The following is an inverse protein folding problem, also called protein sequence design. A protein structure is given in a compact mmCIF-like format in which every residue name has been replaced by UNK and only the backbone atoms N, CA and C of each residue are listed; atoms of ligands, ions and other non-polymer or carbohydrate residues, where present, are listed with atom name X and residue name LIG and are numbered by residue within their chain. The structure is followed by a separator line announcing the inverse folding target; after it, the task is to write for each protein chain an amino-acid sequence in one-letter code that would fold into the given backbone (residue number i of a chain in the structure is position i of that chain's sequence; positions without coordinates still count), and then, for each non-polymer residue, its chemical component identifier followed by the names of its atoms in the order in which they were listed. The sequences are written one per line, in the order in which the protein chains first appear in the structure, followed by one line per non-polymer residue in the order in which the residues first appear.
data_IF_908121763499
#
_entry.id   IF_908121763499
#
_cell.length_a   1.000
_cell.length_b   1.000
_cell.length_c   1.000
_cell.angle_alpha   90.00
_cell.angle_beta   90.00
_cell.angle_gamma   90.00
#
_symmetry.space_group_name_H-M   'P 1'
#
loop_
_entity.id
_entity.type
_entity.pdbx_description
1 polymer ?
#
# COMPACT_ATOMS: atom_id res chain seq x y z
N UNK A 1 -51.71 -27.42 28.82
CA UNK A 1 -50.90 -26.99 29.26
C UNK A 1 -49.62 -27.99 30.26
N UNK A 2 -48.93 -27.74 28.82
CA UNK A 2 -47.93 -29.53 29.12
C UNK A 2 -47.05 -28.59 28.22
N UNK A 3 -45.63 -29.23 29.26
CA UNK A 3 -44.53 -28.18 29.49
C UNK A 3 -43.23 -28.17 27.76
N UNK A 4 -43.30 -26.76 27.52
CA UNK A 4 -42.75 -26.60 26.32
C UNK A 4 -41.10 -27.03 26.25
N UNK A 5 -40.78 -27.45 27.73
CA UNK A 5 -39.17 -27.92 28.58
C UNK A 5 -38.74 -29.06 27.50
N UNK A 6 -39.57 -30.20 26.91
CA UNK A 6 -38.96 -31.68 26.63
C UNK A 6 -38.65 -31.72 25.70
N UNK A 7 -38.77 -30.81 24.25
CA UNK A 7 -38.65 -30.96 23.19
C UNK A 7 -37.82 -30.28 22.63
N UNK A 8 -36.69 -30.63 23.71
CA UNK A 8 -35.11 -30.10 22.92
C UNK A 8 -33.97 -31.04 23.39
N UNK A 9 -34.28 -31.78 23.91
CA UNK A 9 -33.17 -33.36 23.89
C UNK A 9 -33.45 -34.56 23.30
N UNK A 10 -33.27 -34.56 22.63
CA UNK A 10 -32.56 -35.80 21.92
C UNK A 10 -32.15 -35.71 20.00
N UNK A 11 -31.00 -34.76 19.27
CA UNK A 11 -30.38 -34.96 18.60
C UNK A 11 -28.78 -34.32 18.81
N UNK A 12 -28.14 -35.39 19.71
CA UNK A 12 -26.32 -35.43 19.65
C UNK A 12 -26.05 -36.67 18.37
N UNK A 13 -26.05 -35.30 17.24
CA UNK A 13 -25.28 -35.79 16.08
C UNK A 13 -23.04 -35.61 17.18
N UNK A 14 -22.34 -36.57 16.75
CA UNK A 14 -21.36 -36.83 16.68
C UNK A 14 -20.42 -35.50 16.10
N UNK A 15 -19.65 -35.05 16.52
CA UNK A 15 -19.15 -33.74 15.69
C UNK A 15 -18.01 -34.35 14.53
N UNK A 16 -17.82 -33.89 13.76
CA UNK A 16 -16.90 -33.89 12.80
C UNK A 16 -15.58 -34.44 13.55
N UNK A 17 -14.88 -35.19 13.52
CA UNK A 17 -13.40 -35.34 13.52
C UNK A 17 -12.85 -34.35 13.14
N UNK A 18 -12.29 -32.76 13.40
CA UNK A 18 -11.10 -31.92 13.22
C UNK A 18 -9.54 -32.83 12.38
N UNK A 19 -9.99 -33.10 11.26
CA UNK A 19 -9.24 -33.13 9.91
C UNK A 19 -7.70 -32.26 10.78
N UNK A 20 -6.44 -32.62 10.85
CA UNK A 20 -5.47 -31.99 11.41
C UNK A 20 -5.37 -30.57 10.13
N UNK A 21 -5.58 -29.38 10.32
CA UNK A 21 -5.52 -28.43 9.43
C UNK A 21 -3.83 -28.03 9.05
N UNK A 22 -3.72 -28.02 7.90
CA UNK A 22 -1.97 -28.64 7.38
C UNK A 22 -1.99 -26.57 7.83
N UNK A 23 -2.56 -25.55 7.57
CA UNK A 23 -2.17 -24.20 7.97
C UNK A 23 -1.83 -24.01 9.25
N UNK A 24 -1.55 -24.03 10.02
CA UNK A 24 -1.43 -23.89 11.71
C UNK A 24 0.02 -23.30 11.80
N UNK A 25 0.64 -24.17 10.92
CA UNK A 25 2.59 -23.55 11.09
C UNK A 25 3.26 -22.71 10.32
N UNK A 26 2.25 -21.72 9.54
CA UNK A 26 3.28 -20.66 8.80
C UNK A 26 3.19 -19.17 9.66
N UNK A 27 4.25 -19.16 10.80
CA UNK A 27 4.19 -17.97 11.04
C UNK A 27 4.66 -17.05 10.33
N UNK A 28 3.22 -15.78 10.56
CA UNK A 28 3.37 -14.85 9.43
C UNK A 28 5.26 -14.16 9.25
N UNK A 29 5.64 -13.76 8.26
CA UNK A 29 7.30 -13.51 8.13
C UNK A 29 7.13 -12.26 9.01
N UNK A 30 7.49 -12.15 10.35
CA UNK A 30 7.67 -10.67 10.57
C UNK A 30 8.91 -10.24 10.28
N UNK A 31 9.18 -9.12 9.42
CA UNK A 31 10.51 -7.94 9.70
C UNK A 31 10.98 -7.44 10.80
N UNK A 32 11.61 -8.19 11.19
CA UNK A 32 12.41 -7.30 13.12
C UNK A 32 11.94 -5.68 12.47
N UNK A 33 11.40 -5.15 13.77
CA UNK A 33 11.17 -3.88 14.11
C UNK A 33 12.56 -3.05 13.80
N UNK A 34 14.26 -3.56 13.31
CA UNK A 34 15.23 -2.74 13.12
C UNK A 34 15.55 -3.09 11.74
N UNK A 35 14.90 -3.75 11.04
CA UNK A 35 15.16 -3.99 9.40
C UNK A 35 15.61 -2.30 8.81
N UNK A 36 16.13 -2.32 7.95
CA UNK A 36 16.50 -0.79 7.28
C UNK A 36 15.65 -1.15 6.22
N UNK A 37 15.03 0.20 5.87
CA UNK A 37 13.56 0.42 4.95
C UNK A 37 14.12 1.41 4.07
N UNK A 38 14.67 1.58 4.23
CA UNK A 38 15.24 3.13 3.24
C UNK A 38 16.25 2.63 2.65
N UNK A 39 16.87 3.14 1.33
CA UNK A 39 18.47 3.36 0.96
C UNK A 39 18.58 4.95 0.54
N UNK A 40 20.56 4.75 0.67
CA UNK A 40 20.74 6.28 0.45
C UNK A 40 20.68 6.29 -1.36
N UNK A 41 21.01 4.81 -1.70
CA UNK A 41 21.13 4.93 -3.34
C UNK A 41 19.81 5.67 -4.11
N UNK A 42 19.52 6.23 -5.23
CA UNK A 42 19.32 6.93 -6.45
C UNK A 42 17.65 5.79 -6.39
N UNK A 43 16.17 6.29 -6.45
CA UNK A 43 15.12 5.16 -6.51
C UNK A 43 15.26 4.54 -7.84
N UNK A 44 16.15 4.70 -8.84
CA UNK A 44 16.05 4.26 -10.00
C UNK A 44 16.92 2.83 -9.97
N UNK A 45 17.96 2.83 -8.89
CA UNK A 45 18.91 2.21 -8.64
C UNK A 45 18.24 0.41 -7.59
N UNK A 46 17.45 1.33 -6.33
CA UNK A 46 16.28 0.32 -5.42
C UNK A 46 15.65 -0.18 -5.97
N UNK A 47 15.06 0.68 -7.29
CA UNK A 47 14.05 -0.63 -8.45
C UNK A 47 14.44 -1.28 -9.00
N UNK A 48 15.38 -1.23 -9.55
CA UNK A 48 16.41 -2.17 -10.37
C UNK A 48 16.85 -3.46 -9.33
N UNK A 49 16.85 -3.31 -8.10
CA UNK A 49 17.14 -4.26 -7.49
C UNK A 49 16.35 -5.34 -7.64
N UNK A 50 16.35 -6.24 -8.38
CA UNK A 50 14.87 -7.41 -8.57
C UNK A 50 15.00 -8.49 -7.86
N UNK A 51 16.40 -9.11 -6.92
CA UNK A 51 16.93 -10.00 -6.20
C UNK A 51 15.29 -10.56 -5.46
N UNK A 52 15.15 -11.88 -5.26
CA UNK A 52 13.90 -12.60 -4.27
C UNK A 52 14.30 -11.46 -3.02
N UNK A 53 16.04 -11.23 -2.56
CA UNK A 53 16.17 -10.89 -1.34
C UNK A 53 15.48 -9.87 -1.03
N UNK A 54 15.77 -8.96 -2.38
CA UNK A 54 15.54 -7.22 -2.42
C UNK A 54 13.75 -7.04 -2.43
N UNK A 55 13.09 -8.24 -2.65
CA UNK A 55 11.73 -7.67 -2.73
C UNK A 55 11.21 -8.51 -0.79
N UNK A 56 12.06 -9.58 -0.33
CA UNK A 56 11.90 -9.80 1.16
C UNK A 56 11.98 -8.85 1.88
N UNK A 57 12.91 -7.44 1.56
CA UNK A 57 13.37 -6.70 2.41
C UNK A 57 13.75 -5.15 1.65
N UNK A 58 12.46 -4.86 0.82
CA UNK A 58 12.22 -3.67 0.34
C UNK A 58 12.59 -2.51 1.03
N UNK A 59 13.75 -1.85 0.38
CA UNK A 59 14.02 -0.87 0.48
C UNK A 59 13.98 0.09 -0.62
N UNK A 60 13.08 1.33 -0.17
CA UNK A 60 12.97 2.90 -0.67
C UNK A 60 13.86 3.96 -1.28
N UNK A 61 14.50 3.99 -2.13
CA UNK A 61 15.62 4.36 -3.04
C UNK A 61 14.98 6.23 -2.87
N UNK A 62 16.21 7.06 -2.00
CA UNK A 62 16.35 7.99 -1.79
C UNK A 62 15.81 9.16 -3.47
N UNK A 63 14.62 9.89 -3.15
CA UNK A 63 14.97 11.50 -4.32
C UNK A 63 15.72 11.92 -4.01
N UNK A 64 16.81 12.02 -5.30
CA UNK A 64 17.75 12.50 -5.30
C UNK A 64 17.05 14.52 -6.38
N UNK A 65 17.40 15.05 -4.84
CA UNK A 65 17.46 16.23 -5.83
C UNK A 65 18.56 17.37 -5.07
N UNK A 66 18.60 18.17 -5.71
CA UNK A 66 19.61 19.69 -4.88
C UNK A 66 19.15 20.64 -4.91
N UNK A 67 17.66 20.84 -5.29
CA UNK A 67 17.36 22.28 -5.06
C UNK A 67 15.94 22.38 -4.14
N UNK A 68 15.54 24.03 -3.96
CA UNK A 68 15.08 23.99 -2.88
C UNK A 68 13.21 23.39 -3.85
N UNK A 69 12.36 22.84 -2.44
CA UNK A 69 10.89 22.52 -2.61
C UNK A 69 10.42 24.13 -2.33
N UNK A 70 9.49 24.41 -3.73
CA UNK A 70 8.39 25.44 -3.36
C UNK A 70 6.88 25.13 -3.12
N UNK A 71 6.17 25.16 -2.46
CA UNK A 71 5.29 24.52 -1.65
C UNK A 71 3.85 25.48 -2.21
N UNK A 72 2.84 25.02 -3.24
CA UNK A 72 1.92 25.19 -3.49
C UNK A 72 0.63 25.51 -3.37
N UNK A 73 0.36 24.31 -3.49
CA UNK A 73 -1.34 23.94 -2.67
C UNK A 73 -1.30 22.94 -1.65
N UNK A 74 -2.34 22.74 -0.64
CA UNK A 74 -2.04 21.62 0.04
C UNK A 74 -3.42 20.79 -0.21
N UNK A 75 -3.04 19.27 -0.23
CA UNK A 75 -4.21 18.25 -1.11
C UNK A 75 -4.52 17.67 -0.25
N UNK A 76 -4.11 17.38 0.82
CA UNK A 76 -4.88 16.61 1.56
C UNK A 76 -3.92 16.14 3.03
N UNK A 77 -4.60 15.95 4.04
CA UNK A 77 -4.47 16.03 5.93
C UNK A 77 -5.24 14.63 6.21
N UNK A 78 -4.48 13.64 6.70
CA UNK A 78 -5.15 12.00 7.23
C UNK A 78 -4.24 11.77 8.22
N UNK A 79 -4.66 10.86 8.74
CA UNK A 79 -3.64 9.68 10.12
C UNK A 79 -2.35 9.96 9.78
N UNK A 80 -2.17 9.56 8.92
CA UNK A 80 -0.44 9.30 8.72
C UNK A 80 0.30 10.37 8.23
N UNK A 81 -0.09 11.67 7.64
CA UNK A 81 0.70 12.72 7.24
C UNK A 81 -0.58 13.88 6.48
N UNK A 82 0.81 14.77 5.71
CA UNK A 82 -0.30 15.75 5.22
C UNK A 82 0.34 15.83 3.44
N UNK A 83 -0.25 16.07 2.76
CA UNK A 83 0.20 16.02 1.49
C UNK A 83 0.38 17.67 0.72
N UNK A 84 1.13 17.89 0.20
CA UNK A 84 1.00 18.77 -0.40
C UNK A 84 1.55 18.67 -2.15
N UNK A 85 1.08 20.32 -2.96
CA UNK A 85 1.04 20.33 -3.69
C UNK A 85 2.81 21.28 -3.88
N UNK A 86 3.58 20.53 -4.62
CA UNK A 86 5.15 21.18 -4.61
C UNK A 86 5.66 21.23 -6.20
N UNK A 87 6.55 22.47 -5.96
CA UNK A 87 7.15 22.55 -7.45
C UNK A 87 8.49 22.15 -6.44
N UNK A 88 9.41 21.06 -7.19
CA UNK A 88 10.58 20.75 -7.40
C UNK A 88 10.96 20.89 -8.75
N UNK A 89 12.44 21.72 -8.78
CA UNK A 89 12.98 22.26 -9.99
C UNK A 89 11.61 22.60 -11.03
N UNK A 90 11.42 22.03 -12.11
CA UNK A 90 10.67 22.62 -13.19
C UNK A 90 9.58 21.96 -13.01
N UNK A 91 9.19 20.94 -12.62
CA UNK A 91 8.34 19.51 -11.80
C UNK A 91 7.35 20.04 -10.97
N UNK A 92 6.14 19.60 -10.68
CA UNK A 92 5.23 19.54 -10.01
C UNK A 92 4.97 18.21 -9.81
N UNK A 93 5.19 18.07 -8.29
CA UNK A 93 4.86 16.64 -7.49
C UNK A 93 3.94 16.98 -6.45
N UNK A 94 3.39 15.64 -5.74
CA UNK A 94 2.80 15.59 -4.08
C UNK A 94 3.30 15.50 -3.52
N UNK A 95 3.80 15.85 -2.52
CA UNK A 95 4.75 15.74 -1.14
C UNK A 95 4.30 15.32 -0.05
N UNK A 96 4.04 14.09 0.35
CA UNK A 96 3.26 13.43 1.64
C UNK A 96 4.18 13.18 2.58
N UNK A 97 3.84 14.45 4.17
CA UNK A 97 4.94 14.51 5.23
C UNK A 97 4.47 13.72 5.90
N UNK A 98 4.85 12.54 6.93
CA UNK A 98 4.69 12.50 7.96
C UNK A 98 4.72 12.57 9.48
N UNK A 99 3.77 12.30 9.58
CA UNK A 99 4.00 12.80 11.38
C UNK A 99 4.48 12.36 12.53
N UNK A 100 5.04 10.94 12.12
CA UNK A 100 5.93 10.31 13.08
C UNK A 100 6.99 10.19 12.27
N UNK A 101 8.14 10.70 13.32
CA UNK A 101 9.16 9.97 12.31
C UNK A 101 10.10 9.39 13.23
N UNK A 102 9.10 8.21 14.28
CA UNK A 102 10.17 6.92 14.61
C UNK A 102 9.08 5.89 14.69
N UNK A 103 9.36 5.07 14.76
CA UNK A 103 8.18 4.33 15.27
C UNK A 103 7.99 3.70 16.53
N UNK A 104 6.73 3.72 16.95
CA UNK A 104 6.51 3.33 18.22
C UNK A 104 6.52 1.67 18.61
N UNK A 105 7.14 1.07 20.00
CA UNK A 105 6.78 -0.33 19.94
C UNK A 105 5.56 -0.88 19.59
N UNK A 106 5.41 -2.15 18.69
CA UNK A 106 4.32 -3.04 18.69
C UNK A 106 3.49 -2.13 17.91
N UNK A 107 3.54 -0.73 17.43
CA UNK A 107 2.35 -0.18 16.78
C UNK A 107 2.65 -0.12 15.28
N UNK A 108 1.23 0.40 14.56
CA UNK A 108 1.62 0.85 12.98
C UNK A 108 2.68 1.85 12.78
N UNK A 109 3.33 2.08 11.98
CA UNK A 109 3.96 3.12 11.45
C UNK A 109 4.21 3.41 9.64
N UNK A 110 2.91 4.18 9.42
CA UNK A 110 2.74 4.47 7.79
C UNK A 110 3.78 4.60 7.31
N UNK A 111 4.93 5.80 7.71
CA UNK A 111 6.12 5.61 6.41
C UNK A 111 6.49 4.56 6.02
N UNK A 112 6.77 3.66 7.08
CA UNK A 112 7.20 2.37 6.95
C UNK A 112 6.79 1.43 5.77
N UNK A 113 5.43 0.87 6.54
CA UNK A 113 4.82 0.31 5.11
C UNK A 113 4.52 1.08 4.39
N UNK A 114 4.46 2.32 4.02
CA UNK A 114 4.47 2.91 2.69
C UNK A 114 5.65 2.96 1.77
N UNK A 115 6.73 3.03 2.37
CA UNK A 115 8.04 2.87 1.62
C UNK A 115 8.33 0.95 1.03
N UNK A 116 7.78 0.44 1.93
CA UNK A 116 7.79 -0.89 1.57
C UNK A 116 7.24 -1.43 0.78
N UNK A 117 5.66 -0.93 0.24
CA UNK A 117 4.96 -1.43 -0.39
C UNK A 117 5.24 -0.48 -2.07
N UNK A 118 5.94 0.79 -1.67
CA UNK A 118 6.33 1.42 -3.33
C UNK A 118 7.41 1.20 -3.79
N UNK A 119 8.41 0.71 -2.73
CA UNK A 119 9.81 0.04 -2.96
C UNK A 119 9.07 -1.08 -4.04
N UNK A 120 8.49 -2.19 -3.28
CA UNK A 120 8.02 -3.70 -4.17
C UNK A 120 7.12 -3.01 -5.69
N UNK A 121 6.22 -2.02 -5.37
CA UNK A 121 5.56 -1.38 -6.50
C UNK A 121 6.73 -1.20 -8.10
N UNK A 122 7.87 0.09 -7.34
CA UNK A 122 8.63 0.21 -8.51
C UNK A 122 9.71 -0.88 -8.76
N UNK A 123 9.99 -2.24 -8.03
CA UNK A 123 10.62 -3.06 -8.49
C UNK A 123 9.97 -3.64 -9.35
N UNK A 124 8.91 -4.08 -9.17
CA UNK A 124 7.36 -5.17 -9.38
C UNK A 124 7.63 -4.40 -11.52
N UNK A 125 7.48 -3.13 -11.28
CA UNK A 125 7.32 -2.72 -12.80
C UNK A 125 8.55 -2.67 -13.38
N UNK A 126 9.74 -2.03 -12.75
CA UNK A 126 10.88 -2.46 -13.53
C UNK A 126 10.96 -4.33 -13.79
N UNK A 127 10.69 -4.94 -13.20
CA UNK A 127 10.82 -6.49 -13.28
C UNK A 127 9.46 -6.60 -15.00
N UNK A 128 8.42 -5.96 -15.20
CA UNK A 128 7.77 -6.49 -16.37
C UNK A 128 8.62 -5.35 -17.70
N UNK A 129 8.82 -4.36 -16.97
CA UNK A 129 9.53 -3.10 -18.63
C UNK A 129 10.76 -3.67 -19.00
N UNK A 130 11.87 -4.44 -17.95
CA UNK A 130 12.69 -4.92 -18.51
C UNK A 130 12.69 -6.04 -18.67
N UNK A 131 11.75 -7.41 -18.29
CA UNK A 131 11.76 -8.49 -18.91
C UNK A 131 11.44 -8.70 -20.66
N UNK A 132 12.20 -9.75 -21.63
CA UNK A 132 11.58 -9.95 -22.64
C UNK A 132 10.82 -11.26 -22.84
N UNK A 133 10.67 -11.85 -21.25
CA UNK A 133 9.28 -12.65 -20.83
C UNK A 133 8.35 -11.81 -20.38
N UNK A 134 7.07 -12.41 -20.49
CA UNK A 134 5.81 -11.77 -19.78
C UNK A 134 6.15 -12.66 -18.32
N UNK A 135 5.53 -11.84 -17.51
CA UNK A 135 5.10 -12.58 -15.57
C UNK A 135 4.43 -12.87 -15.70
N UNK A 136 4.78 -14.56 -14.86
CA UNK A 136 3.40 -15.55 -15.33
C UNK A 136 2.89 -15.91 -13.87
N UNK A 137 1.13 -15.64 -13.38
CA UNK A 137 0.66 -15.66 -12.29
C UNK A 137 0.03 -16.51 -11.82
N UNK A 138 0.17 -17.37 -10.95
CA UNK A 138 -1.25 -17.49 -10.23
C UNK A 138 -2.29 -16.99 -10.68
N UNK A 139 -3.72 -17.33 -11.01
CA UNK A 139 -4.90 -16.44 -11.69
C UNK A 139 -5.93 -16.27 -10.51
N UNK A 140 -5.60 -17.54 -9.61
CA UNK A 140 -7.14 -17.37 -8.68
C UNK A 140 -6.55 -17.62 -6.50
N UNK A 141 -5.37 -16.69 -6.88
CA UNK A 141 -4.71 -16.97 -5.34
C UNK A 141 -5.95 -16.42 -4.19
N UNK A 142 -5.61 -17.57 -3.42
CA UNK A 142 -6.52 -17.55 -2.01
C UNK A 142 -5.89 -17.41 -0.89
N UNK A 143 -4.30 -17.65 -1.15
CA UNK A 143 -3.65 -17.85 0.45
C UNK A 143 -2.58 -17.30 0.69
N UNK A 144 -2.07 -16.94 1.85
CA UNK A 144 -0.41 -16.30 1.92
C UNK A 144 0.31 -16.47 0.83
N UNK A 145 0.72 -17.65 0.92
CA UNK A 145 1.58 -18.65 0.22
C UNK A 145 1.14 -18.25 -1.36
N UNK A 146 0.43 -18.34 -1.84
CA UNK A 146 0.08 -18.31 -3.30
C UNK A 146 0.76 -16.86 -3.75
N UNK A 147 0.04 -16.01 -2.65
CA UNK A 147 -0.05 -14.16 -2.76
C UNK A 147 1.75 -14.30 -2.88
N UNK A 148 2.63 -14.53 -2.23
CA UNK A 148 4.00 -14.72 -1.71
C UNK A 148 4.68 -15.54 -3.62
N UNK A 149 3.95 -16.03 -3.69
CA UNK A 149 4.66 -17.13 -5.13
C UNK A 149 4.27 -15.97 -6.04
N UNK A 150 3.24 -15.54 -6.33
CA UNK A 150 3.20 -14.70 -7.45
C UNK A 150 3.78 -13.45 -7.37
N UNK A 151 3.87 -13.01 -6.25
CA UNK A 151 5.29 -11.77 -6.08
C UNK A 151 6.56 -12.50 -6.04
N UNK A 152 6.84 -13.66 -5.62
CA UNK A 152 8.20 -14.14 -6.01
C UNK A 152 8.28 -13.87 -7.52
N UNK A 153 7.57 -14.30 -8.60
CA UNK A 153 7.61 -13.93 -10.12
C UNK A 153 7.88 -12.83 -10.73
N UNK A 154 8.04 -11.64 -9.64
CA UNK A 154 8.54 -10.68 -10.63
C UNK A 154 9.80 -10.26 -9.76
N UNK A 155 10.65 -11.21 -9.28
CA UNK A 155 11.97 -11.55 -8.83
C UNK A 155 13.42 -11.75 -9.62
N UNK A 156 13.73 -11.74 -10.16
CA UNK A 156 15.10 -12.65 -11.16
C UNK A 156 14.98 -13.91 -10.84
N UNK A 157 14.83 -14.84 -9.88
CA UNK A 157 14.92 -16.26 -9.66
C UNK A 157 13.41 -16.55 -10.18
N UNK A 158 12.06 -15.86 -9.72
CA UNK A 158 11.01 -15.99 -10.47
C UNK A 158 10.65 -16.04 -11.90
N UNK A 159 11.07 -15.21 -12.17
CA UNK A 159 11.30 -14.39 -13.82
C UNK A 159 12.08 -16.14 -14.52
N UNK A 160 13.07 -16.16 -13.66
CA UNK A 160 13.94 -17.79 -14.08
C UNK A 160 13.38 -18.50 -14.04
N UNK A 161 12.52 -18.83 -12.78
CA UNK A 161 11.63 -20.62 -12.41
C UNK A 161 10.54 -20.55 -13.64
N UNK A 162 9.57 -19.07 -13.94
CA UNK A 162 8.39 -19.45 -14.64
C UNK A 162 7.27 -20.14 -14.25
N UNK A 163 7.40 -20.32 -12.56
CA UNK A 163 6.25 -21.16 -11.87
C UNK A 163 4.83 -21.71 -12.73
N UNK A 164 4.09 -20.43 -13.21
CA UNK A 164 3.01 -20.25 -14.07
C UNK A 164 2.78 -20.61 -15.15
N UNK A 165 3.84 -20.86 -16.35
CA UNK A 165 3.83 -20.62 -17.34
C UNK A 165 2.69 -21.33 -17.79
N UNK A 166 2.91 -22.75 -17.87
CA UNK A 166 2.17 -24.33 -17.98
C UNK A 166 0.65 -24.40 -17.29
N UNK A 167 0.43 -22.97 -16.28
CA UNK A 167 -0.71 -23.22 -15.46
C UNK A 167 -2.24 -22.89 -16.35
N UNK A 168 -3.04 -23.84 -16.29
CA UNK A 168 -4.20 -23.15 -17.05
C UNK A 168 -4.69 -22.08 -16.39
N UNK A 169 -4.74 -21.33 -17.65
CA UNK A 169 -5.70 -19.68 -17.19
C UNK A 169 -5.07 -18.34 -16.58
N UNK A 170 -3.17 -19.12 -16.50
CA UNK A 170 -2.14 -18.47 -15.65
C UNK A 170 -2.50 -16.55 -16.41
N UNK A 171 -2.23 -15.95 -15.41
CA UNK A 171 -2.44 -13.87 -15.61
C UNK A 171 -0.84 -13.75 -16.56
N UNK A 172 -0.80 -13.10 -16.94
CA UNK A 172 0.28 -12.45 -17.94
C UNK A 172 0.69 -10.87 -17.45
N UNK A 173 2.07 -10.69 -17.14
CA UNK A 173 1.81 -9.12 -17.02
C UNK A 173 3.31 -9.07 -18.19
N UNK A 174 2.97 -8.28 -19.07
CA UNK A 174 4.09 -7.79 -20.43
C UNK A 174 3.99 -6.09 -20.11
N UNK A 175 2.82 -5.44 -19.34
CA UNK A 175 3.19 -3.84 -19.47
C UNK A 175 2.61 -3.94 -18.01
N UNK A 176 3.36 -3.11 -17.35
CA UNK A 176 2.29 -2.60 -15.96
C UNK A 176 1.35 -2.15 -15.71
N UNK A 177 0.61 -2.05 -14.78
CA UNK A 177 -0.65 -0.99 -15.06
C UNK A 177 -0.47 0.03 -14.25
N UNK A 178 -0.94 0.86 -14.46
CA UNK A 178 -1.24 2.15 -14.25
C UNK A 178 -1.24 2.19 -12.52
N UNK A 179 0.34 2.53 -12.02
CA UNK A 179 0.56 2.99 -10.26
C UNK A 179 1.02 3.85 -10.69
N UNK A 180 0.28 5.24 -9.57
CA UNK A 180 1.26 6.35 -9.32
C UNK A 180 2.44 6.12 -9.10
N UNK A 181 3.55 6.87 -9.76
CA UNK A 181 5.15 6.83 -9.62
C UNK A 181 5.59 7.35 -8.03
N UNK A 182 6.04 6.81 -7.48
CA UNK A 182 7.07 7.33 -6.28
C UNK A 182 8.72 7.42 -6.49
N UNK A 183 9.10 8.61 -6.77
CA UNK A 183 10.37 8.95 -7.00
C UNK A 183 11.08 9.17 -5.97
N UNK A 184 10.98 8.09 -4.78
CA UNK A 184 11.45 8.12 -3.01
C UNK A 184 11.36 8.91 -2.50
N UNK A 185 12.06 9.06 -1.07
CA UNK A 185 12.33 9.45 -0.40
C UNK A 185 13.06 10.86 0.17
N UNK A 186 12.21 11.82 0.88
CA UNK A 186 13.23 12.69 1.30
C UNK A 186 12.96 13.03 2.62
N UNK A 187 14.16 13.58 3.64
CA UNK A 187 14.06 14.32 4.90
C UNK A 187 14.26 15.84 4.50
N UNK A 188 12.84 16.37 5.40
CA UNK A 188 12.62 17.67 5.70
C UNK A 188 12.65 18.40 6.75
N UNK A 189 13.03 19.39 6.71
CA UNK A 189 13.03 20.34 8.23
C UNK A 189 11.65 20.39 8.83
N UNK A 190 11.21 20.25 10.24
CA UNK A 190 10.28 21.39 10.57
C UNK A 190 10.09 22.71 10.33
N UNK A 191 11.18 22.89 10.67
CA UNK A 191 11.72 24.74 10.40
C UNK A 191 11.22 24.98 8.96
N UNK A 192 11.27 24.51 7.97
CA UNK A 192 10.86 24.28 6.42
C UNK A 192 9.50 24.42 6.36
N UNK A 193 9.43 23.49 7.03
CA UNK A 193 7.36 23.40 7.25
C UNK A 193 6.85 24.62 7.85
N UNK A 194 7.36 24.88 8.81
CA UNK A 194 6.70 25.96 9.51
C UNK A 194 7.01 27.61 8.74
N UNK A 195 8.08 27.94 7.93
CA UNK A 195 8.37 28.67 7.17
C UNK A 195 7.57 28.80 6.09
N UNK A 196 6.19 27.83 5.71
CA UNK A 196 5.30 27.76 4.58
C UNK A 196 4.51 29.45 5.10
N UNK A 197 4.09 29.78 3.63
CA UNK A 197 2.94 30.91 3.18
C UNK A 197 1.61 30.19 4.48
N UNK A 198 0.94 31.64 5.46
CA UNK A 198 0.11 30.59 6.43
C UNK A 198 -1.18 30.11 5.70
N UNK A 199 -1.56 30.09 4.52
CA UNK A 199 -2.29 29.46 3.24
C UNK A 199 -1.99 28.18 3.50
N UNK A 200 -0.81 27.24 3.17
CA UNK A 200 -0.05 26.63 3.06
C UNK A 200 0.37 25.97 4.38
N UNK A 201 0.27 26.60 5.40
CA UNK A 201 0.97 25.90 6.99
C UNK A 201 0.47 24.74 7.62
N UNK A 202 0.67 23.78 8.10
CA UNK A 202 -0.05 22.29 8.73
C UNK A 202 -0.74 23.27 10.01
N UNK A 203 -1.67 22.31 10.41
CA UNK A 203 -2.47 22.65 11.15
C UNK A 203 -2.74 21.79 12.04
N UNK A 204 -3.29 21.56 13.40
CA UNK A 204 -3.53 20.80 14.22
C UNK A 204 -4.38 19.97 14.33
N UNK A 205 -4.08 18.76 13.56
CA UNK A 205 -5.12 17.88 13.49
C UNK A 205 -5.19 16.87 14.79
N UNK A 206 -6.64 16.71 15.02
CA UNK A 206 -7.33 15.76 16.25
C UNK A 206 -7.91 15.01 15.59
N UNK A 207 -7.36 13.41 15.98
CA UNK A 207 -7.63 12.23 15.28
C UNK A 207 -8.92 11.88 16.22
N UNK A 208 -9.36 12.68 17.49
CA UNK A 208 -10.51 12.26 18.26
C UNK A 208 -11.11 13.55 18.91
N UNK A 209 -12.51 13.19 19.32
CA UNK A 209 -12.89 14.30 20.00
C UNK A 209 -12.38 14.97 21.15
N UNK A 210 -11.51 14.18 21.80
CA UNK A 210 -11.10 14.30 23.47
C UNK A 210 -9.62 14.84 23.09
N UNK A 211 -8.97 14.87 21.91
CA UNK A 211 -8.27 15.38 21.94
C UNK A 211 -6.31 14.98 22.01
N UNK A 212 -6.69 13.61 22.73
CA UNK A 212 -5.75 12.26 22.71
C UNK A 212 -4.61 12.01 21.62
N UNK A 213 -5.21 12.16 20.26
CA UNK A 213 -4.79 11.88 19.16
C UNK A 213 -4.00 13.35 18.19
N UNK A 214 -3.75 13.99 19.07
CA UNK A 214 -2.73 15.43 18.47
C UNK A 214 -1.93 15.20 17.46
N UNK A 215 -1.69 15.19 16.48
CA UNK A 215 -0.81 15.60 15.16
C UNK A 215 -0.23 16.99 14.72
N UNK A 216 0.50 16.98 15.18
CA UNK A 216 1.61 18.49 14.52
C UNK A 216 2.76 18.67 14.27
N UNK A 217 3.38 19.50 13.41
CA UNK A 217 4.63 19.49 13.38
C UNK A 217 5.38 20.18 13.91
N UNK A 218 7.08 20.12 14.42
CA UNK A 218 7.90 20.82 15.63
C UNK A 218 8.77 21.60 14.63
N UNK A 219 9.54 22.39 14.73
CA UNK A 219 10.43 22.81 13.47
C UNK A 219 11.66 22.74 14.35
N UNK A 220 12.05 22.27 15.46
CA UNK A 220 13.18 21.51 16.14
C UNK A 220 13.48 19.90 15.35
N UNK A 221 11.88 19.28 14.68
CA UNK A 221 12.32 17.69 14.53
C UNK A 221 12.33 17.37 12.76
N UNK A 222 13.54 16.72 12.31
CA UNK A 222 13.34 16.56 11.09
C UNK A 222 12.35 15.36 10.47
N UNK A 223 11.40 15.78 9.91
CA UNK A 223 10.32 14.50 9.16
C UNK A 223 11.10 13.68 7.82
N UNK A 224 10.14 12.74 8.12
CA UNK A 224 10.22 11.86 6.61
C UNK A 224 9.27 12.37 5.61
N UNK A 225 9.48 12.14 4.27
CA UNK A 225 8.46 12.53 3.22
C UNK A 225 8.95 11.50 2.19
N UNK A 226 7.78 11.48 1.29
CA UNK A 226 7.83 11.03 0.15
C UNK A 226 7.34 11.43 -1.34
N UNK A 227 8.07 12.09 -2.39
CA UNK A 227 7.59 12.58 -3.17
C UNK A 227 7.39 11.23 -4.37
N UNK A 228 5.98 12.10 -4.55
CA UNK A 228 5.17 11.25 -5.60
C UNK A 228 4.98 11.91 -6.67
N UNK A 229 4.29 11.49 -8.00
CA UNK A 229 3.29 11.97 -8.95
C UNK A 229 2.52 12.39 -8.78
N UNK A 230 2.52 14.00 -9.08
CA UNK A 230 1.16 14.86 -9.01
C UNK A 230 0.40 14.21 -9.85
N UNK A 231 -0.86 13.45 -9.83
CA UNK A 231 -1.80 13.16 -10.29
C UNK A 231 -3.16 14.46 -9.94
N UNK A 232 -2.98 15.24 -11.23
CA UNK A 232 -4.40 16.31 -11.30
C UNK A 232 -5.76 15.68 -10.88
N UNK A 233 -6.38 15.97 -9.66
CA UNK A 233 -7.22 15.31 -9.42
C UNK A 233 -8.24 16.82 -9.10
N UNK A 234 -9.16 16.96 -9.95
CA UNK A 234 -10.25 17.82 -9.35
C UNK A 234 -10.26 17.54 -7.85
N UNK A 235 -11.11 18.64 -7.04
CA UNK A 235 -10.30 19.17 -5.92
C UNK A 235 -11.38 17.84 -4.89
N UNK A 236 -10.25 17.39 -3.64
CA UNK A 236 -11.05 16.69 -2.97
C UNK A 236 -12.46 16.70 -2.63
N UNK A 237 -13.01 16.38 -2.89
CA UNK A 237 -14.98 16.22 -2.74
C UNK A 237 -15.54 16.23 -4.44
N UNK A 238 -14.57 16.13 -5.35
CA UNK A 238 -15.44 16.08 -6.55
C UNK A 238 -15.90 14.71 -6.87
N UNK A 239 -17.13 14.47 -6.92
CA UNK A 239 -18.04 13.19 -6.98
C UNK A 239 -17.69 13.39 -8.89
N UNK A 240 -16.23 13.03 -9.51
CA UNK A 240 -16.28 12.88 -10.51
C UNK A 240 -16.17 11.00 -10.06
N UNK A 241 -16.96 10.45 -11.39
CA UNK A 241 -17.14 9.01 -11.03
C UNK A 241 -15.61 8.69 -11.63
N UNK A 242 -15.03 7.28 -10.80
CA UNK A 242 -14.25 7.07 -11.23
C UNK A 242 -14.13 6.29 -12.22
N UNK A 243 -12.94 5.96 -12.94
CA UNK A 243 -12.91 5.28 -14.02
C UNK A 243 -13.08 3.94 -13.79
N UNK A 244 -13.71 2.90 -13.80
CA UNK A 244 -13.85 0.94 -13.93
C UNK A 244 -12.39 0.77 -14.28
N UNK A 245 -12.62 1.26 -15.35
CA UNK A 245 -11.29 0.42 -16.62
C UNK A 245 -9.82 1.22 -16.37
N UNK A 246 -9.62 1.79 -15.76
CA UNK A 246 -8.61 2.75 -14.55
C UNK A 246 -8.42 1.86 -13.22
N UNK A 247 -9.51 2.15 -12.34
CA UNK A 247 -9.15 1.36 -11.29
C UNK A 247 -9.33 -0.34 -11.10
N UNK A 248 -10.00 -0.98 -11.90
CA UNK A 248 -10.13 -2.59 -11.79
C UNK A 248 -8.53 -3.17 -12.40
N UNK A 249 -7.96 -3.04 -12.80
CA UNK A 249 -6.51 -2.85 -13.22
C UNK A 249 -5.61 -3.00 -12.17
N UNK A 250 -5.38 -1.96 -11.48
CA UNK A 250 -4.80 -1.60 -10.37
C UNK A 250 -5.24 -2.55 -8.99
N UNK A 251 -6.55 -2.93 -8.94
CA UNK A 251 -6.92 -3.73 -7.77
C UNK A 251 -6.70 -5.69 -8.10
N UNK A 252 -6.59 -5.82 -9.20
CA UNK A 252 -6.25 -6.95 -9.84
C UNK A 252 -4.97 -7.19 -9.70
N UNK A 253 -3.78 -6.09 -9.88
CA UNK A 253 -2.83 -6.23 -9.74
C UNK A 253 -2.29 -6.20 -8.56
N UNK A 254 -3.06 -5.62 -7.88
CA UNK A 254 -2.46 -5.63 -6.25
C UNK A 254 -2.73 -6.91 -5.64
N UNK A 255 -4.42 -7.74 -6.07
CA UNK A 255 -4.59 -8.69 -5.53
C UNK A 255 -3.36 -9.84 -5.89
N UNK A 256 -3.34 -9.93 -6.97
CA UNK A 256 -2.63 -10.79 -7.72
C UNK A 256 -1.13 -11.34 -7.04
N UNK A 257 -0.60 -9.46 -7.01
CA UNK A 257 0.55 -9.47 -6.14
C UNK A 257 0.59 -10.14 -4.95
N UNK A 258 -0.10 -10.10 -4.22
CA UNK A 258 -0.64 -10.82 -2.54
C UNK A 258 -0.58 -9.73 -1.88
N UNK A 259 -1.35 -8.32 -2.02
CA UNK A 259 -1.85 -7.88 -1.64
C UNK A 259 -3.09 -7.87 -1.06
N UNK A 260 -3.28 -7.19 0.20
CA UNK A 260 -4.88 -7.28 0.99
C UNK A 260 -5.07 -5.84 1.35
N UNK A 261 -6.48 -5.22 0.77
CA UNK A 261 -7.11 -3.97 0.76
C UNK A 261 -7.49 -3.87 2.00
N UNK A 262 -7.59 -2.72 3.31
CA UNK A 262 -8.35 -2.74 4.98
C UNK A 262 -9.56 -2.44 4.49
N UNK A 263 -9.67 -1.32 3.43
CA UNK A 263 -11.02 -0.22 3.13
C UNK A 263 -10.75 0.37 1.54
N UNK A 264 -11.84 -0.05 0.75
CA UNK A 264 -12.17 0.95 -0.14
C UNK A 264 -12.34 2.15 -0.19
N UNK A 265 -11.58 3.35 0.10
CA UNK A 265 -12.02 4.60 0.65
C UNK A 265 -12.36 5.54 -0.74
N UNK A 266 -12.83 6.24 -1.07
CA UNK A 266 -12.90 6.77 -2.58
C UNK A 266 -11.59 7.98 -2.20
N UNK A 267 -11.87 8.87 -1.10
CA UNK A 267 -10.57 9.86 -1.16
C UNK A 267 -8.88 9.47 -1.37
N UNK A 268 -8.75 8.03 -1.31
CA UNK A 268 -7.71 7.62 -1.46
C UNK A 268 -7.32 7.21 -2.54
N UNK A 269 -8.33 7.34 -3.72
CA UNK A 269 -7.90 7.33 -5.39
C UNK A 269 -8.19 8.98 -6.10
N UNK A 270 -7.30 8.99 -7.08
CA UNK A 270 -7.36 10.83 -7.53
C UNK A 270 -7.43 10.44 -8.64
N UNK A 271 -7.85 11.47 -8.97
CA UNK A 271 -8.18 11.42 -11.23
C UNK A 271 -9.05 10.83 -11.81
N UNK A 272 -8.80 9.86 -12.53
CA UNK A 272 -9.72 8.89 -12.81
C UNK A 272 -9.63 7.47 -12.28
N UNK A 273 -8.98 7.62 -11.03
CA UNK A 273 -8.37 7.07 -10.50
C UNK A 273 -7.57 5.93 -10.29
N UNK A 274 -6.35 6.72 -10.06
CA UNK A 274 -5.28 6.44 -9.06
C UNK A 274 -5.14 6.59 -7.78
N UNK A 275 -5.13 5.10 -7.34
CA UNK A 275 -4.57 4.87 -5.91
C UNK A 275 -3.28 6.29 -5.50
N UNK A 276 -3.47 6.96 -4.25
CA UNK A 276 -3.03 8.31 -3.63
C UNK A 276 -2.34 7.46 -2.65
N UNK A 277 -2.64 6.99 -1.43
CA UNK A 277 -1.92 6.34 -0.34
C UNK A 277 -1.94 4.96 -0.27
N UNK A 278 -0.80 4.80 -0.25
CA UNK A 278 -0.19 3.82 -0.34
C UNK A 278 0.18 2.91 1.21
N UNK A 279 -0.13 3.41 2.08
CA UNK A 279 -0.55 2.30 3.02
C UNK A 279 -1.89 1.74 3.33
N UNK A 280 -2.71 1.81 2.72
CA UNK A 280 -4.05 1.18 2.78
C UNK A 280 -3.79 0.25 1.90
N UNK A 281 -2.70 -0.01 1.77
CA UNK A 281 -2.67 -1.79 0.82
C UNK A 281 -1.38 -2.50 2.15
N UNK A 282 -1.36 -3.98 2.25
CA UNK A 282 -0.98 -4.10 2.84
C UNK A 282 -0.47 -5.89 2.11
N UNK A 283 1.00 -5.99 1.65
CA UNK A 283 1.73 -6.68 1.57
C UNK A 283 1.56 -7.91 2.11
N UNK A 284 1.86 -9.37 1.64
CA UNK A 284 2.26 -10.04 2.19
C UNK A 284 3.57 -10.22 3.36
N UNK A 285 4.06 -9.57 3.50
CA UNK A 285 5.54 -9.22 4.44
C UNK A 285 4.55 -8.50 5.55
N UNK A 286 3.32 -7.58 5.50
CA UNK A 286 2.81 -7.14 6.84
C UNK A 286 1.82 -7.92 8.00
N UNK A 287 2.26 -7.43 8.93
CA UNK A 287 1.77 -8.24 10.13
C UNK A 287 0.01 -7.75 10.07
N UNK A 288 -0.17 -6.80 9.24
CA UNK A 288 -1.78 -6.85 8.89
C UNK A 288 -2.50 -7.50 8.25
N UNK A 289 -1.49 -8.20 7.29
CA UNK A 289 -2.02 -9.39 6.24
C UNK A 289 -2.67 -10.13 6.92
N UNK A 290 -4.16 -10.57 6.27
CA UNK A 290 -4.68 -11.44 6.64
C UNK A 290 -6.12 -11.64 5.41
N UNK A 291 -5.60 -13.31 5.62
CA UNK A 291 -6.75 -13.99 4.27
C UNK A 291 -8.27 -13.52 4.13
N UNK A 292 -9.21 -13.50 5.36
CA UNK A 292 -9.99 -12.52 5.09
C UNK A 292 -10.78 -11.03 4.46
N UNK A 293 -8.65 -10.38 4.20
CA UNK A 293 -9.36 -9.05 3.61
C UNK A 293 -7.93 -9.56 2.31
N UNK A 294 -7.97 -10.42 1.69
CA UNK A 294 -7.15 -11.36 0.58
C UNK A 294 -8.32 -11.69 -0.72
N UNK A 295 -8.89 -10.67 -1.07
CA UNK A 295 -9.81 -10.85 -2.27
C UNK A 295 -9.43 -9.66 -3.23
N UNK A 296 -9.83 -10.89 -4.47
CA UNK A 296 -10.13 -10.06 -5.59
C UNK A 296 -11.60 -8.98 -5.27
N UNK A 297 -11.13 -7.36 -5.41
CA UNK A 297 -12.33 -6.77 -5.33
C UNK A 297 -12.86 -5.82 -6.57
N UNK A 298 -13.79 -5.97 -7.00
CA UNK A 298 -14.68 -4.89 -7.72
C UNK A 298 -14.62 -3.68 -7.60
N UNK A 299 -13.94 -2.71 -8.86
CA UNK A 299 -13.97 -1.26 -9.27
C UNK A 299 -15.73 -0.76 -8.60
N UNK A 300 -16.75 -1.33 -9.13
CA UNK A 300 -17.78 -1.37 -8.53
C UNK A 300 -18.44 -1.35 -7.51
N UNK A 301 -17.52 -1.59 -6.24
CA UNK A 301 -17.44 -1.55 -4.89
C UNK A 301 -17.95 0.04 -4.35
N UNK A 302 -16.85 0.86 -5.14
CA UNK A 302 -17.19 2.19 -4.75
C UNK A 302 -18.61 2.99 -5.02
N UNK A 303 -19.54 2.72 -6.19
CA UNK A 303 -20.44 3.28 -6.46
C UNK A 303 -21.75 2.19 -6.05
N UNK A 304 -21.37 1.07 -5.41
CA UNK A 304 -23.00 -0.15 -4.77
C UNK A 304 -22.77 0.62 -3.30
N UNK A 305 -23.74 1.27 -2.48
CA UNK A 305 -23.84 1.62 -1.49
C UNK A 305 -23.78 0.03 -0.92
N UNK A 306 -23.45 0.35 0.23
CA UNK A 306 -23.00 -1.14 1.02
C UNK A 306 -24.87 -1.20 1.88
N UNK A 307 -25.24 -2.13 1.21
CA UNK A 307 -26.40 -3.08 1.83
C UNK A 307 -26.51 -3.44 2.62
N UNK A 308 -26.12 -2.88 4.04
CA UNK A 308 -26.38 -3.47 5.70
C UNK A 308 -27.92 -3.78 5.76
N UNK A 309 -27.98 -5.47 5.40
CA UNK A 309 -29.00 -6.38 5.78
C UNK A 309 -28.87 -6.42 7.84
#
# INVERSE_FOLDING_TARGET
MEDEAELYKRIKRPAPKRSPNPDRSVRPYTLPQEQPFLDEKPMSESAAACAWRDFQKPRLGRFMHQRSIRFTKRLGCGEDGMVWRVRIDSKTYALKIFWDTQQRPQCYWAFRRECQNVSLFAKMRFAIENSSDAIWLHPNPKTHREGLYNLHAFSDEGRTRQRYREMPGAVTYSAAPRLRECYGWISISGQEIMTMPQALRPYLLSLDRRGEGRRQFFPTQQYYALVYEYIPSTEAGSEADLDVDVVQPQLDFLWLGGWCLTMMKRDNWGGDGILLDMADVMSVFHRGWHGWLYSQRRAAEFTERPVFN
#
